data_IF_709181275580
#
_entry.id   IF_709181275580
#
_cell.length_a   1.000
_cell.length_b   1.000
_cell.length_c   1.000
_cell.angle_alpha   90.00
_cell.angle_beta   90.00
_cell.angle_gamma   90.00
#
_symmetry.space_group_name_H-M   'P 1'
#
loop_
_entity.id
_entity.type
_entity.pdbx_description
1 polymer ?
2 polymer ?
3 polymer ?
4 non-polymer ?
#
loop_
_entity_poly.entity_id
_entity_poly.type
_entity_poly.pdbx_seq_one_letter_code
_entity_poly.pdbx_strand_id
1 'polydeoxyribonucleotide' '(DG)(DC)(DA)(DA)(DA)(DT)(DT)(DA)(DA)(DA)(DG)(DC)(DG)(DC)(DA)(DA)(DG)(DA)' ?
2 'polydeoxyribonucleotide' '(DT)(DC)(DT)(DT)(DG)(DC)(DG)(DC)(DT)(DT)(DT)(DA)(DA)(DT)(DT)(DT)(DG)(DC)' ?
#
# COMPACT_ATOMS: atom_id res chain seq x y z
N UNK C 1 -5.68 -18.87 -0.26
CA UNK C 1 -5.58 -20.37 -0.21
C UNK C 1 -5.02 -20.80 1.15
N UNK C 2 -5.48 -21.92 1.66
CA UNK C 2 -4.99 -22.42 2.99
C UNK C 2 -5.08 -21.30 4.03
N UNK C 3 -6.18 -21.23 4.74
CA UNK C 3 -6.32 -20.17 5.78
C UNK C 3 -6.81 -20.76 7.10
N UNK C 4 -6.05 -20.59 8.15
CA UNK C 4 -6.48 -21.11 9.48
C UNK C 4 -7.69 -20.33 9.96
N UNK C 5 -7.91 -20.27 11.25
CA UNK C 5 -9.07 -19.51 11.77
C UNK C 5 -8.95 -18.01 11.48
N UNK C 6 -8.54 -17.65 10.29
CA UNK C 6 -8.39 -16.21 9.91
C UNK C 6 -7.06 -15.66 10.46
N UNK C 7 -6.02 -16.46 10.47
CA UNK C 7 -4.71 -15.99 10.99
C UNK C 7 -3.66 -17.08 10.91
N UNK C 8 -3.33 -17.48 9.73
CA UNK C 8 -2.28 -18.49 9.58
C UNK C 8 -0.95 -17.77 9.69
N UNK C 9 -0.67 -17.20 10.84
CA UNK C 9 0.62 -16.45 11.02
C UNK C 9 1.77 -17.18 10.33
N UNK C 10 1.71 -18.49 10.27
CA UNK C 10 2.76 -19.24 9.60
C UNK C 10 2.84 -18.83 8.13
N UNK C 11 1.74 -18.84 7.43
CA UNK C 11 1.82 -18.41 6.02
C UNK C 11 1.77 -16.90 5.96
N UNK C 12 1.14 -16.26 6.91
CA UNK C 12 1.15 -14.78 6.89
C UNK C 12 2.61 -14.38 6.78
N UNK C 13 3.43 -15.06 7.54
CA UNK C 13 4.88 -14.79 7.45
C UNK C 13 5.34 -15.13 6.05
N UNK C 14 4.84 -16.22 5.50
CA UNK C 14 5.25 -16.56 4.11
C UNK C 14 4.81 -15.40 3.22
N UNK C 15 3.74 -14.74 3.61
CA UNK C 15 3.25 -13.56 2.84
C UNK C 15 4.14 -12.37 3.14
N UNK C 16 4.61 -12.30 4.36
CA UNK C 16 5.48 -11.18 4.76
C UNK C 16 6.82 -11.26 4.11
N UNK C 17 7.23 -12.43 3.86
CA UNK C 17 8.53 -12.65 3.22
C UNK C 17 8.31 -12.68 1.73
N UNK C 18 7.18 -13.15 1.34
CA UNK C 18 6.84 -13.21 -0.11
C UNK C 18 6.36 -11.82 -0.58
N UNK C 19 6.23 -10.88 0.34
CA UNK C 19 5.76 -9.51 -0.02
C UNK C 19 4.47 -9.59 -0.81
N UNK C 20 3.61 -10.49 -0.40
CA UNK C 20 2.31 -10.64 -1.08
C UNK C 20 1.43 -9.40 -0.80
N UNK C 21 1.22 -8.61 -1.82
CA UNK C 21 0.36 -7.40 -1.68
C UNK C 21 -1.10 -7.81 -1.43
N UNK C 22 -1.34 -9.07 -1.26
CA UNK C 22 -2.71 -9.56 -1.04
C UNK C 22 -2.90 -9.86 0.43
N UNK C 23 -1.84 -9.85 1.15
CA UNK C 23 -1.93 -10.06 2.62
C UNK C 23 -1.63 -8.73 3.29
N UNK C 24 -1.25 -7.78 2.49
CA UNK C 24 -0.93 -6.43 2.99
C UNK C 24 -2.25 -5.77 3.31
N UNK C 25 -2.45 -5.29 4.51
CA UNK C 25 -3.78 -4.68 4.85
C UNK C 25 -4.55 -5.72 5.65
N UNK C 26 -4.39 -6.96 5.29
CA UNK C 26 -5.07 -8.06 6.01
C UNK C 26 -4.40 -8.25 7.37
N UNK C 27 -3.09 -8.20 7.40
CA UNK C 27 -2.36 -8.36 8.69
C UNK C 27 -1.03 -7.63 8.67
N UNK C 28 -0.42 -7.55 9.80
CA UNK C 28 0.91 -6.89 9.92
C UNK C 28 1.84 -7.86 10.59
N UNK C 29 3.08 -7.51 10.70
CA UNK C 29 3.99 -8.39 11.41
C UNK C 29 4.90 -7.57 12.31
N UNK C 30 4.82 -7.85 13.56
CA UNK C 30 5.59 -7.06 14.56
C UNK C 30 6.85 -7.75 15.04
N UNK C 31 7.98 -7.16 14.73
CA UNK C 31 9.27 -7.72 15.18
C UNK C 31 9.58 -7.10 16.56
N UNK C 32 9.48 -7.89 17.60
CA UNK C 32 9.73 -7.37 18.97
C UNK C 32 11.20 -7.01 19.16
N UNK C 33 12.02 -7.55 18.33
CA UNK C 33 13.48 -7.27 18.41
C UNK C 33 13.73 -5.80 18.11
N UNK C 34 12.89 -5.23 17.29
CA UNK C 34 13.04 -3.78 16.96
C UNK C 34 11.83 -3.00 17.46
N UNK C 35 10.79 -3.68 17.86
CA UNK C 35 9.58 -2.98 18.35
C UNK C 35 8.84 -2.38 17.16
N UNK C 36 8.87 -3.02 16.02
CA UNK C 36 8.15 -2.47 14.83
C UNK C 36 7.21 -3.52 14.29
N UNK C 37 6.31 -3.13 13.45
CA UNK C 37 5.41 -4.10 12.81
C UNK C 37 5.12 -3.61 11.40
N UNK C 38 5.50 -4.37 10.43
CA UNK C 38 5.31 -3.93 9.04
C UNK C 38 4.25 -4.73 8.34
N UNK C 39 4.12 -4.47 7.08
CA UNK C 39 3.17 -5.18 6.25
C UNK C 39 3.90 -6.43 5.74
N UNK C 40 3.20 -7.28 5.08
CA UNK C 40 3.85 -8.51 4.57
C UNK C 40 4.83 -8.18 3.45
N UNK C 41 4.71 -7.02 2.85
CA UNK C 41 5.61 -6.67 1.74
C UNK C 41 6.53 -5.47 2.08
N UNK C 42 6.89 -5.30 3.35
CA UNK C 42 7.79 -4.15 3.73
C UNK C 42 8.97 -4.06 2.77
N UNK C 43 9.29 -2.86 2.39
CA UNK C 43 10.42 -2.63 1.45
C UNK C 43 11.69 -2.15 2.18
N UNK C 44 11.70 -2.10 3.48
CA UNK C 44 12.94 -1.59 4.18
C UNK C 44 13.94 -2.70 4.50
N UNK C 45 13.49 -3.74 5.13
CA UNK C 45 14.42 -4.88 5.49
C UNK C 45 13.62 -5.85 6.40
N UNK C 46 14.19 -6.95 6.84
CA UNK C 46 13.40 -7.91 7.68
C UNK C 46 14.16 -8.52 8.85
N UNK C 47 13.41 -8.98 9.80
CA UNK C 47 13.98 -9.67 10.98
C UNK C 47 13.39 -11.09 11.05
N UNK C 48 14.03 -11.99 11.73
CA UNK C 48 13.54 -13.39 11.79
C UNK C 48 12.07 -13.46 12.24
N UNK C 49 11.40 -14.52 11.89
CA UNK C 49 9.97 -14.71 12.29
C UNK C 49 9.88 -14.80 13.80
N UNK C 50 10.93 -15.30 14.36
CA UNK C 50 11.07 -15.49 15.81
C UNK C 50 10.49 -14.32 16.61
N UNK C 51 11.04 -13.17 16.40
CA UNK C 51 10.56 -11.96 17.11
C UNK C 51 9.46 -11.30 16.28
N UNK C 52 8.92 -12.03 15.36
CA UNK C 52 7.87 -11.45 14.49
C UNK C 52 6.49 -12.06 14.77
N UNK C 53 5.51 -11.22 15.04
CA UNK C 53 4.13 -11.71 15.29
C UNK C 53 3.21 -11.08 14.25
N UNK C 54 1.96 -11.46 14.22
CA UNK C 54 1.05 -10.91 13.21
C UNK C 54 -0.17 -10.25 13.85
N UNK C 55 -0.68 -9.27 13.19
CA UNK C 55 -1.87 -8.55 13.71
C UNK C 55 -2.93 -8.44 12.63
N UNK C 56 -4.17 -8.31 13.00
CA UNK C 56 -5.22 -8.16 11.97
C UNK C 56 -5.03 -6.81 11.29
N UNK C 57 -4.73 -5.80 12.08
CA UNK C 57 -4.50 -4.47 11.51
C UNK C 57 -3.31 -3.81 12.17
N UNK C 58 -2.84 -2.78 11.55
CA UNK C 58 -1.70 -2.03 12.12
C UNK C 58 -2.09 -1.44 13.48
N UNK C 59 -3.35 -1.20 13.73
CA UNK C 59 -3.71 -0.62 15.06
C UNK C 59 -3.51 -1.67 16.14
N UNK C 60 -3.80 -2.91 15.84
CA UNK C 60 -3.58 -3.97 16.83
C UNK C 60 -2.08 -3.99 17.13
N UNK C 61 -1.30 -4.02 16.09
CA UNK C 61 0.18 -3.97 16.26
C UNK C 61 0.54 -2.69 17.01
N UNK C 62 -0.07 -1.62 16.59
CA UNK C 62 0.16 -0.32 17.26
C UNK C 62 -0.26 -0.46 18.72
N UNK C 63 -1.20 -1.33 19.00
CA UNK C 63 -1.66 -1.55 20.39
C UNK C 63 -0.66 -2.44 21.13
N UNK C 64 0.18 -3.14 20.41
CA UNK C 64 1.19 -4.03 21.10
C UNK C 64 2.32 -3.19 21.65
N UNK C 65 2.23 -1.92 21.46
CA UNK C 65 3.29 -1.00 21.95
C UNK C 65 4.44 -0.97 20.95
N UNK C 66 4.14 -1.05 19.68
CA UNK C 66 5.22 -1.01 18.65
C UNK C 66 5.19 0.27 17.84
N UNK C 67 6.27 0.57 17.20
CA UNK C 67 6.34 1.77 16.34
C UNK C 67 6.14 1.34 14.90
N UNK C 68 5.08 1.80 14.29
CA UNK C 68 4.79 1.39 12.90
C UNK C 68 5.90 1.86 11.96
N UNK C 69 6.32 0.99 11.09
CA UNK C 69 7.43 1.31 10.14
C UNK C 69 7.04 2.52 9.29
N UNK C 70 7.78 3.60 9.39
CA UNK C 70 7.45 4.84 8.61
C UNK C 70 7.40 4.56 7.11
N UNK C 71 7.64 3.34 6.71
CA UNK C 71 7.58 2.99 5.27
C UNK C 71 6.29 2.23 5.01
N UNK C 72 5.94 1.40 5.97
CA UNK C 72 4.68 0.58 5.86
C UNK C 72 3.51 1.29 6.51
N UNK C 73 3.78 2.28 7.32
CA UNK C 73 2.69 2.99 8.03
C UNK C 73 2.02 4.07 7.15
N UNK C 74 2.81 4.88 6.48
CA UNK C 74 2.24 5.94 5.62
C UNK C 74 1.64 5.35 4.33
N UNK C 75 2.28 4.38 3.74
CA UNK C 75 1.75 3.80 2.48
C UNK C 75 0.54 2.91 2.80
N UNK C 76 -0.09 2.34 1.80
CA UNK C 76 -1.28 1.48 2.06
C UNK C 76 -1.01 0.01 1.69
N UNK C 77 -1.49 -0.88 2.50
CA UNK C 77 -1.32 -2.34 2.24
C UNK C 77 -2.44 -2.83 1.29
N UNK C 78 -3.37 -3.65 1.74
CA UNK C 78 -4.49 -4.01 0.80
C UNK C 78 -5.22 -2.73 0.42
N UNK C 79 -5.23 -1.79 1.33
CA UNK C 79 -5.85 -0.47 1.01
C UNK C 79 -5.09 0.14 -0.19
N UNK C 80 -3.89 -0.37 -0.46
CA UNK C 80 -3.09 0.11 -1.61
C UNK C 80 -3.97 0.09 -2.87
N UNK C 81 -4.39 -1.08 -3.29
CA UNK C 81 -5.26 -1.21 -4.50
C UNK C 81 -6.48 -0.26 -4.44
N UNK C 82 -7.01 -0.01 -3.26
CA UNK C 82 -8.20 0.89 -3.14
C UNK C 82 -7.76 2.34 -3.47
N UNK C 83 -6.62 2.75 -2.97
CA UNK C 83 -6.13 4.12 -3.29
C UNK C 83 -5.77 4.19 -4.77
N UNK C 84 -5.48 3.06 -5.37
CA UNK C 84 -5.16 3.08 -6.81
C UNK C 84 -6.46 3.22 -7.57
N UNK C 85 -7.54 2.67 -7.04
CA UNK C 85 -8.86 2.84 -7.71
C UNK C 85 -9.20 4.34 -7.73
N UNK C 86 -8.85 5.01 -6.66
CA UNK C 86 -9.11 6.49 -6.60
C UNK C 86 -8.37 7.19 -7.76
N UNK C 87 -7.11 6.89 -7.94
CA UNK C 87 -6.32 7.52 -9.05
C UNK C 87 -7.02 7.28 -10.42
N UNK C 88 -7.49 6.07 -10.66
CA UNK C 88 -8.22 5.80 -11.95
C UNK C 88 -9.31 6.88 -12.09
N UNK C 89 -10.03 7.13 -11.03
CA UNK C 89 -11.07 8.21 -11.07
C UNK C 89 -10.37 9.50 -11.52
N UNK C 90 -9.16 9.72 -11.05
CA UNK C 90 -8.38 10.92 -11.48
C UNK C 90 -8.32 10.90 -13.00
N UNK C 91 -8.22 9.74 -13.59
CA UNK C 91 -8.19 9.69 -15.07
C UNK C 91 -9.51 10.25 -15.59
N UNK C 92 -10.60 9.78 -15.05
CA UNK C 92 -11.93 10.30 -15.50
C UNK C 92 -11.93 11.84 -15.50
N UNK C 93 -11.57 12.43 -14.39
CA UNK C 93 -11.55 13.92 -14.30
C UNK C 93 -10.64 14.53 -15.38
N UNK C 94 -9.51 13.90 -15.65
CA UNK C 94 -8.54 14.42 -16.67
C UNK C 94 -9.13 14.28 -18.09
N UNK C 95 -10.22 13.57 -18.20
CA UNK C 95 -10.89 13.37 -19.52
C UNK C 95 -12.37 13.71 -19.39
N UNK C 96 -12.83 13.99 -18.20
CA UNK C 96 -14.26 14.33 -18.00
C UNK C 96 -14.49 15.80 -18.30
N UNK C 97 -13.76 16.69 -17.65
CA UNK C 97 -13.98 18.14 -17.95
C UNK C 97 -13.11 18.56 -19.13
N UNK C 98 -12.79 19.83 -19.23
CA UNK C 98 -11.92 20.29 -20.34
C UNK C 98 -10.50 20.59 -19.78
N UNK C 99 -10.43 21.52 -18.86
CA UNK C 99 -9.15 21.80 -18.15
C UNK C 99 -8.80 20.54 -17.32
N UNK C 100 -7.56 20.17 -17.22
CA UNK C 100 -7.23 18.92 -16.46
C UNK C 100 -7.32 19.17 -14.95
N UNK C 101 -7.68 18.14 -14.20
CA UNK C 101 -7.87 18.35 -12.73
C UNK C 101 -6.89 17.55 -11.87
N UNK C 102 -5.93 18.23 -11.36
CA UNK C 102 -4.95 17.62 -10.49
C UNK C 102 -4.84 18.50 -9.25
N UNK C 103 -5.32 19.74 -9.33
CA UNK C 103 -5.23 20.69 -8.17
C UNK C 103 -5.52 20.01 -6.83
N UNK C 104 -6.54 19.21 -6.72
CA UNK C 104 -6.82 18.56 -5.40
C UNK C 104 -5.73 17.54 -5.11
N UNK C 105 -5.31 16.81 -6.12
CA UNK C 105 -4.24 15.80 -5.89
C UNK C 105 -2.90 16.52 -5.64
N UNK C 106 -2.49 17.38 -6.53
CA UNK C 106 -1.20 18.11 -6.33
C UNK C 106 -1.15 18.75 -4.94
N UNK C 107 -2.22 19.37 -4.51
CA UNK C 107 -2.24 20.01 -3.17
C UNK C 107 -2.13 18.95 -2.07
N UNK C 108 -2.76 17.82 -2.25
CA UNK C 108 -2.71 16.75 -1.22
C UNK C 108 -1.28 16.21 -1.06
N UNK C 109 -0.56 16.02 -2.13
CA UNK C 109 0.83 15.47 -2.01
C UNK C 109 1.88 16.60 -1.99
N UNK C 110 1.50 17.79 -2.39
CA UNK C 110 2.47 18.94 -2.42
C UNK C 110 3.36 18.87 -3.66
N UNK C 111 2.79 18.43 -4.77
CA UNK C 111 3.60 18.33 -6.03
C UNK C 111 2.78 18.76 -7.26
N UNK C 112 3.46 18.96 -8.37
CA UNK C 112 2.79 19.39 -9.65
C UNK C 112 1.98 18.24 -10.29
N UNK C 113 1.21 18.58 -11.30
CA UNK C 113 0.36 17.57 -12.00
C UNK C 113 1.23 16.51 -12.67
N UNK C 114 2.40 16.87 -13.12
CA UNK C 114 3.28 15.82 -13.72
C UNK C 114 3.76 14.90 -12.61
N UNK C 115 4.07 15.39 -11.44
CA UNK C 115 4.50 14.43 -10.40
C UNK C 115 3.29 13.57 -9.94
N UNK C 116 2.08 14.09 -10.02
CA UNK C 116 0.89 13.26 -9.67
C UNK C 116 0.90 12.06 -10.62
N UNK C 117 1.15 12.31 -11.88
CA UNK C 117 1.27 11.19 -12.86
C UNK C 117 2.35 10.22 -12.35
N UNK C 118 3.49 10.75 -11.97
CA UNK C 118 4.60 9.90 -11.40
C UNK C 118 4.09 9.08 -10.19
N UNK C 119 3.21 9.63 -9.38
CA UNK C 119 2.64 8.87 -8.22
C UNK C 119 1.72 7.75 -8.78
N UNK C 120 0.87 8.10 -9.73
CA UNK C 120 -0.05 7.11 -10.40
C UNK C 120 0.79 5.88 -10.85
N UNK C 121 1.98 6.11 -11.36
CA UNK C 121 2.89 4.97 -11.78
C UNK C 121 3.49 4.30 -10.54
N UNK C 122 3.90 5.09 -9.58
CA UNK C 122 4.50 4.52 -8.34
C UNK C 122 3.51 3.54 -7.71
N UNK C 123 2.32 3.99 -7.42
CA UNK C 123 1.31 3.09 -6.79
C UNK C 123 0.84 2.00 -7.80
N UNK C 124 0.26 2.38 -8.92
CA UNK C 124 -0.15 1.37 -9.97
C UNK C 124 1.05 0.45 -10.24
N UNK C 125 2.23 0.98 -10.13
CA UNK C 125 3.47 0.19 -10.34
C UNK C 125 4.26 0.56 -11.61
N UNK C 126 3.66 0.84 -12.75
CA UNK C 126 4.57 1.20 -13.91
C UNK C 126 3.88 1.99 -15.04
N UNK C 127 3.15 3.03 -14.74
CA UNK C 127 2.52 3.85 -15.83
C UNK C 127 1.93 5.14 -15.26
N UNK C 128 2.70 6.19 -15.18
CA UNK C 128 2.14 7.44 -14.61
C UNK C 128 1.10 8.10 -15.52
N UNK C 129 1.43 9.22 -16.12
CA UNK C 129 0.43 9.91 -16.99
C UNK C 129 -0.02 9.00 -18.14
N UNK C 130 0.75 8.01 -18.48
CA UNK C 130 0.34 7.08 -19.57
C UNK C 130 -0.86 6.25 -19.08
N UNK C 131 -0.89 5.87 -17.81
CA UNK C 131 -2.08 5.11 -17.30
C UNK C 131 -3.28 6.04 -17.36
N UNK C 132 -3.07 7.29 -17.09
CA UNK C 132 -4.18 8.28 -17.17
C UNK C 132 -4.72 8.31 -18.61
N UNK C 133 -3.83 8.39 -19.56
CA UNK C 133 -4.26 8.44 -20.99
C UNK C 133 -4.96 7.13 -21.39
N UNK C 134 -4.37 6.00 -21.11
CA UNK C 134 -5.01 4.71 -21.48
C UNK C 134 -6.40 4.62 -20.89
N UNK C 135 -6.51 4.67 -19.59
CA UNK C 135 -7.85 4.61 -18.94
C UNK C 135 -8.83 5.54 -19.67
N UNK C 136 -8.41 6.75 -19.89
CA UNK C 136 -9.27 7.75 -20.61
C UNK C 136 -9.60 7.25 -22.03
N UNK C 137 -8.70 6.53 -22.64
CA UNK C 137 -8.96 6.02 -24.03
C UNK C 137 -9.97 4.88 -24.00
N UNK C 138 -10.03 4.16 -22.92
CA UNK C 138 -11.01 3.04 -22.81
C UNK C 138 -12.22 3.50 -22.00
N UNK C 139 -12.11 4.59 -21.29
CA UNK C 139 -13.28 5.07 -20.50
C UNK C 139 -14.03 6.15 -21.27
X LIG D 1 7.96 -1.84 6.98
#
# INVERSE_FOLDING_TARGET
>C
MKKATCLTDDQRWQSVLARDPNADGEFVFAVRTTGIFCRPSCRARHALRENVSFYANASEALAAGFRPCKRCQPDKANPRQHRLDKITHACRLLEQETPVTLEALADQVAMSPFHLHRLFKATTGMTPKAWQQAWRARR
>D hetero
1 ZN ZN
#
